data_IF_530375782884
#
_entry.id   IF_530375782884
#
_cell.length_a   1.000
_cell.length_b   1.000
_cell.length_c   1.000
_cell.angle_alpha   90.00
_cell.angle_beta   90.00
_cell.angle_gamma   90.00
#
_symmetry.space_group_name_H-M   'P 1'
#
loop_
_entity.id
_entity.type
_entity.pdbx_description
1 polymer ?
#
# COMPACT_ATOMS: atom_id res chain seq x y z
N UNK A 1 3.01 0.45 -6.58
CA UNK A 1 1.35 1.40 -6.77
C UNK A 1 1.94 2.11 -8.64
N UNK A 2 1.23 2.23 -9.43
CA UNK A 2 1.12 3.14 -10.43
C UNK A 2 1.43 4.71 -10.64
N UNK A 3 2.31 5.04 -10.98
CA UNK A 3 2.67 6.61 -10.92
C UNK A 3 3.42 6.91 -9.23
N UNK A 4 3.74 6.09 -8.61
CA UNK A 4 4.59 6.11 -7.55
C UNK A 4 5.36 5.55 -7.23
N UNK A 5 6.52 6.47 -6.98
CA UNK A 5 7.90 6.13 -6.34
C UNK A 5 8.22 5.20 -5.05
N UNK A 6 8.99 4.20 -5.05
CA UNK A 6 8.67 3.72 -3.53
C UNK A 6 9.40 4.44 -1.81
N UNK A 7 9.79 5.39 -2.48
CA UNK A 7 9.64 6.21 -1.11
C UNK A 7 7.93 6.85 -0.80
N UNK A 8 7.13 7.02 -1.11
CA UNK A 8 6.32 7.79 -1.18
C UNK A 8 4.95 6.18 -0.91
N UNK A 9 5.71 5.19 -0.50
CA UNK A 9 4.68 3.74 -0.28
C UNK A 9 5.04 3.78 1.04
N UNK A 10 4.20 3.96 2.05
CA UNK A 10 4.22 3.09 3.79
C UNK A 10 3.76 2.28 3.65
N UNK A 11 4.30 0.94 4.12
CA UNK A 11 3.82 -0.35 4.29
C UNK A 11 3.66 -0.82 5.74
N UNK A 12 2.84 -0.68 6.59
CA UNK A 12 2.54 -1.32 8.29
C UNK A 12 1.82 -2.84 7.75
N UNK A 13 2.47 -3.44 9.03
CA UNK A 13 1.56 -4.65 9.88
C UNK A 13 0.47 -4.37 11.05
N UNK A 14 -0.41 -4.51 10.69
CA UNK A 14 -1.64 -4.00 11.84
C UNK A 14 -2.49 -5.64 12.02
N UNK A 15 -1.93 -5.87 13.56
CA UNK A 15 -2.44 -7.43 13.75
C UNK A 15 -2.44 -8.76 12.47
N UNK A 16 -2.69 -8.68 12.02
CA UNK A 16 -2.22 -9.52 10.98
C UNK A 16 -2.67 -9.45 9.54
N UNK A 17 -3.04 -7.83 8.98
CA UNK A 17 -3.07 -7.39 7.76
C UNK A 17 -1.94 -6.54 7.74
N UNK A 18 -1.67 -6.29 6.12
CA UNK A 18 -0.40 -5.57 5.44
C UNK A 18 -0.98 -5.10 5.02
N UNK A 19 -1.35 -3.65 5.79
CA UNK A 19 -1.37 -2.15 4.99
C UNK A 19 -0.24 -1.58 4.10
N UNK A 20 -0.69 -1.34 3.16
CA UNK A 20 0.29 -0.33 2.27
C UNK A 20 -0.85 0.62 1.46
N UNK A 21 -0.22 2.32 1.56
CA UNK A 21 -0.91 3.31 1.62
C UNK A 21 0.37 3.85 0.95
N UNK A 22 -0.08 4.53 -0.32
CA UNK A 22 0.63 5.26 -1.43
C UNK A 22 0.38 6.41 -1.77
N UNK A 23 1.00 7.65 -1.39
CA UNK A 23 0.42 8.99 -1.97
C UNK A 23 1.10 9.67 -2.64
N UNK A 24 1.04 10.70 -4.02
CA UNK A 24 1.59 10.59 -4.98
C UNK A 24 1.36 12.21 -5.06
N UNK A 25 2.69 12.79 -5.46
CA UNK A 25 2.81 14.44 -5.36
C UNK A 25 2.04 14.40 -6.75
N UNK A 26 1.06 15.82 -7.06
CA UNK A 26 0.31 16.58 -7.76
C UNK A 26 1.26 16.44 -8.98
N UNK A 27 1.02 15.52 -10.13
CA UNK A 27 1.99 16.05 -11.38
C UNK A 27 1.65 16.87 -12.22
N UNK A 28 -0.12 17.37 -12.24
CA UNK A 28 -0.14 19.05 -13.14
C UNK A 28 -0.69 19.95 -12.30
N UNK A 29 -0.65 20.92 -12.73
CA UNK A 29 -1.17 22.24 -12.05
C UNK A 29 -2.68 22.24 -11.98
N UNK A 30 -3.12 21.39 -12.53
CA UNK A 30 -4.82 21.53 -12.47
C UNK A 30 -5.23 20.44 -11.66
N UNK A 31 -4.31 19.07 -11.16
CA UNK A 31 -5.08 17.99 -10.29
C UNK A 31 -4.95 18.72 -8.88
N UNK A 32 -6.60 18.57 -8.18
CA UNK A 32 -6.25 18.90 -7.08
C UNK A 32 -5.78 18.05 -6.24
N UNK A 33 -5.30 16.85 -6.09
CA UNK A 33 -4.59 15.85 -5.22
C UNK A 33 -3.70 15.47 -6.56
N UNK A 34 -2.51 14.56 -5.76
CA UNK A 34 -1.62 13.26 -6.67
C UNK A 34 -2.20 12.35 -6.52
N UNK A 35 -2.06 10.71 -7.02
CA UNK A 35 -1.94 9.70 -6.79
C UNK A 35 -2.53 8.75 -5.81
N UNK A 36 -3.60 8.37 -5.18
CA UNK A 36 -3.63 8.06 -3.90
C UNK A 36 -4.42 6.43 -3.75
N UNK A 37 -3.63 5.37 -2.74
CA UNK A 37 -4.03 4.25 -3.12
C UNK A 37 -4.08 3.81 -1.64
N UNK A 38 -5.00 3.13 -1.17
CA UNK A 38 -4.94 2.53 -0.21
C UNK A 38 -5.57 0.73 -0.43
N UNK A 39 -4.56 0.14 0.13
CA UNK A 39 -4.47 -1.35 0.01
C UNK A 39 -4.81 -2.21 1.35
N UNK A 40 -5.21 -3.04 1.25
CA UNK A 40 -4.86 -3.51 2.86
C UNK A 40 -4.97 -5.50 2.06
N UNK A 41 -4.10 -6.54 2.40
CA UNK A 41 -4.60 -7.89 2.41
C UNK A 41 -4.20 -8.42 3.96
N UNK A 42 -4.58 -9.48 3.90
CA UNK A 42 -4.33 -10.33 4.88
C UNK A 42 -3.43 -11.44 4.26
N UNK A 43 -2.33 -11.45 4.96
CA UNK A 43 -1.57 -12.72 4.15
C UNK A 43 -2.32 -14.08 4.91
N UNK A 44 -2.10 -15.24 3.76
CA UNK A 44 -2.64 -16.20 4.11
C UNK A 44 -1.81 -16.44 5.66
N UNK A 45 -2.68 -17.02 6.58
CA UNK A 45 -2.02 -17.74 7.97
C UNK A 45 -1.03 -18.82 7.74
N UNK A 46 0.18 -18.94 7.87
CA UNK A 46 0.85 -19.85 7.94
C UNK A 46 0.31 -21.28 8.30
N UNK A 47 -0.54 -22.20 7.44
CA UNK A 47 -0.47 -23.45 7.57
C UNK A 47 0.75 -24.38 8.29
N UNK A 48 0.97 -24.47 9.35
CA UNK A 48 2.18 -25.42 9.30
C UNK A 48 1.83 -26.95 9.17
N UNK A 49 2.01 -26.80 7.78
CA UNK A 49 2.22 -28.95 7.52
C UNK A 49 2.91 -29.41 8.49
N UNK A 50 2.18 -30.00 9.55
CA UNK A 50 2.58 -30.70 10.18
C UNK A 50 2.17 -31.98 9.91
N UNK A 51 2.34 -33.01 8.61
CA UNK A 51 2.02 -34.24 8.27
C UNK A 51 2.82 -34.78 9.17
#
# INVERSE_FOLDING_TARGET
>A
MPGLGKENIKVRVEKDTVIMKGEGQKEFEDDELGPRYDFSIQPPSKKSLLA
#
